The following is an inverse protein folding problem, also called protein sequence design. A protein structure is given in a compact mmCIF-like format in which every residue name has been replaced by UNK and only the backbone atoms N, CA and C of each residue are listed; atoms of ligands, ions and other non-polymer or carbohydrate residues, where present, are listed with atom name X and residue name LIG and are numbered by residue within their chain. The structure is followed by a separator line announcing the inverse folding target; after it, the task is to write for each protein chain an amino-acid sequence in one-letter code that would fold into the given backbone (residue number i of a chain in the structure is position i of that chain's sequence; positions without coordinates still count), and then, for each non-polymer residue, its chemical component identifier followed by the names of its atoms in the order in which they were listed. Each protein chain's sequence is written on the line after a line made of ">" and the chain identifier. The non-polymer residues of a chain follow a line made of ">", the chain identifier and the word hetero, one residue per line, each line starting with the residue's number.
data_IF_582318278969
#
_entry.id   IF_582318278969
#
_cell.length_a   1.000
_cell.length_b   1.000
_cell.length_c   1.000
_cell.angle_alpha   90.00
_cell.angle_beta   90.00
_cell.angle_gamma   90.00
#
_symmetry.space_group_name_H-M   'P 1'
#
loop_
_entity.id
_entity.type
_entity.pdbx_description
1 polymer ?
#
# COMPACT_ATOMS: atom_id res chain seq x y z
N UNK A 1 -20.28 -15.09 -0.48
CA UNK A 1 -20.95 -13.29 -1.18
C UNK A 1 -19.37 -12.98 -1.02
N UNK A 2 -19.33 -12.06 -1.79
CA UNK A 2 -17.65 -11.27 -2.05
C UNK A 2 -17.62 -10.19 -0.99
N UNK A 3 -16.84 -10.54 -0.45
CA UNK A 3 -16.83 -9.36 0.58
C UNK A 3 -14.92 -8.30 0.56
N UNK A 4 -14.89 -6.94 0.67
CA UNK A 4 -14.12 -5.92 0.46
C UNK A 4 -13.94 -5.72 1.53
N UNK A 5 -12.82 -5.24 1.91
CA UNK A 5 -12.33 -4.28 2.93
C UNK A 5 -10.83 -3.36 2.39
N UNK A 6 -11.01 -2.01 3.08
CA UNK A 6 -9.96 -1.05 2.45
C UNK A 6 -9.03 -1.09 3.31
N UNK A 7 -7.50 -1.38 3.48
CA UNK A 7 -6.06 -1.21 3.88
C UNK A 7 -5.79 -0.62 3.86
N UNK A 8 -5.25 0.22 4.78
CA UNK A 8 -4.49 1.60 4.75
C UNK A 8 -3.06 1.28 5.07
N UNK A 9 -1.79 1.44 4.38
CA UNK A 9 -0.44 1.59 4.31
C UNK A 9 0.37 2.56 4.95
N UNK A 10 0.30 2.37 5.82
CA UNK A 10 1.62 3.61 6.41
C UNK A 10 3.07 3.41 6.18
N UNK A 11 4.25 3.64 5.46
CA UNK A 11 5.44 3.58 5.36
C UNK A 11 6.11 4.03 6.42
N UNK A 12 6.84 3.04 6.87
CA UNK A 12 7.28 3.30 8.47
C UNK A 12 8.99 3.71 8.36
N UNK A 13 9.46 3.12 7.26
CA UNK A 13 10.96 3.44 6.54
C UNK A 13 10.72 3.89 5.31
N UNK A 14 11.52 4.29 4.51
CA UNK A 14 11.56 4.86 2.80
C UNK A 14 11.17 3.66 1.95
N UNK A 15 10.12 3.91 1.29
CA UNK A 15 9.80 2.94 0.43
C UNK A 15 10.46 3.18 -1.46
N UNK A 16 10.96 1.95 -2.11
CA UNK A 16 11.08 1.97 -3.40
C UNK A 16 10.07 0.94 -3.94
N UNK A 17 8.70 0.94 -4.47
CA UNK A 17 7.93 0.41 -5.36
C UNK A 17 8.76 0.69 -6.79
N UNK A 18 9.34 -0.30 -7.21
CA UNK A 18 10.17 0.27 -8.64
C UNK A 18 9.33 -0.34 -9.88
N UNK A 19 9.50 0.56 -10.43
CA UNK A 19 8.62 0.57 -11.78
C UNK A 19 9.38 -0.43 -13.23
N UNK A 20 10.61 -0.58 -12.97
CA UNK A 20 11.48 -1.39 -13.90
C UNK A 20 12.53 -0.61 -14.20
N UNK A 21 12.83 -1.18 -15.05
CA UNK A 21 14.28 -0.63 -15.31
C UNK A 21 14.22 0.32 -16.77
N UNK A 22 13.71 0.50 -17.70
CA UNK A 22 12.84 0.91 -18.61
C UNK A 22 12.69 2.84 -18.58
N UNK A 23 13.73 3.21 -18.07
CA UNK A 23 13.88 4.72 -17.98
C UNK A 23 14.94 5.45 -18.65
N UNK A 24 14.45 6.37 -19.59
CA UNK A 24 15.27 7.28 -20.35
C UNK A 24 15.83 8.80 -19.41
N UNK A 25 15.18 8.63 -18.02
CA UNK A 25 15.58 10.40 -17.39
C UNK A 25 16.59 10.22 -16.66
N UNK A 26 16.78 11.18 -16.01
CA UNK A 26 17.90 11.38 -15.02
C UNK A 26 18.03 10.63 -14.06
N UNK A 27 17.20 10.15 -13.93
CA UNK A 27 17.15 9.03 -12.48
C UNK A 27 16.87 7.89 -13.19
N UNK A 28 17.73 6.76 -12.56
CA UNK A 28 17.68 5.27 -13.08
C UNK A 28 16.44 4.28 -12.60
N UNK A 29 16.35 4.54 -11.50
CA UNK A 29 15.27 4.19 -10.78
C UNK A 29 14.40 4.34 -9.96
N UNK A 30 13.23 4.72 -11.00
CA UNK A 30 11.70 5.71 -10.57
C UNK A 30 10.90 4.59 -9.94
N UNK A 31 9.94 5.15 -8.94
CA UNK A 31 9.03 4.53 -8.33
C UNK A 31 7.61 4.59 -9.56
N UNK A 32 7.22 3.63 -8.97
CA UNK A 32 5.54 3.13 -9.57
C UNK A 32 4.94 4.46 -9.15
N UNK A 33 4.65 4.63 -10.27
CA UNK A 33 3.46 5.96 -10.78
C UNK A 33 1.95 5.41 -11.22
N UNK A 34 0.91 5.81 -10.73
CA UNK A 34 -0.51 5.79 -11.59
C UNK A 34 -0.41 6.19 -12.85
N UNK A 35 -0.91 5.70 -14.00
CA UNK A 35 -0.43 6.18 -15.44
C UNK A 35 -1.78 7.09 -15.68
N UNK A 36 -2.74 7.66 -14.71
CA UNK A 36 -3.58 8.81 -15.56
C UNK A 36 -3.02 10.40 -14.30
N UNK A 37 -2.36 9.93 -12.91
CA UNK A 37 -2.62 11.17 -12.02
C UNK A 37 -0.83 11.34 -12.01
N UNK A 38 -0.15 10.20 -12.40
CA UNK A 38 1.30 10.01 -12.76
C UNK A 38 1.60 10.11 -10.72
N UNK A 39 1.06 10.02 -9.87
CA UNK A 39 1.28 10.13 -8.42
C UNK A 39 2.08 9.03 -7.94
N UNK A 40 2.97 8.50 -6.94
CA UNK A 40 2.93 7.30 -6.48
C UNK A 40 2.06 6.62 -6.00
N UNK A 41 2.10 5.13 -6.95
CA UNK A 41 1.34 3.68 -6.66
C UNK A 41 2.03 2.88 -6.13
N UNK A 42 1.40 1.96 -5.28
CA UNK A 42 1.90 0.39 -5.46
C UNK A 42 1.35 -0.19 -6.15
N UNK A 43 1.51 -1.04 -7.02
CA UNK A 43 0.81 -1.86 -8.29
C UNK A 43 0.47 -3.35 -7.61
N UNK A 44 -1.23 -3.97 -7.81
CA UNK A 44 -1.29 -4.74 -6.82
C UNK A 44 -0.44 -6.23 -7.11
N UNK A 45 0.49 -6.24 -8.19
CA UNK A 45 1.36 -7.63 -8.28
C UNK A 45 2.49 -7.24 -7.35
N UNK A 46 2.88 -6.01 -6.98
CA UNK A 46 3.97 -6.08 -5.88
C UNK A 46 3.40 -6.14 -4.78
N UNK A 47 2.12 -5.51 -4.16
CA UNK A 47 1.07 -6.10 -3.19
C UNK A 47 1.58 -7.40 -2.75
N UNK A 48 0.33 -7.97 -3.72
CA UNK A 48 0.19 -9.70 -3.72
C UNK A 48 1.57 -10.58 -3.70
N UNK A 49 2.64 -10.15 -4.11
CA UNK A 49 4.53 -10.76 -4.01
C UNK A 49 4.63 -10.47 -2.36
N UNK A 50 4.77 -9.64 -1.90
CA UNK A 50 5.14 -8.74 -0.69
C UNK A 50 4.22 -10.09 0.56
N UNK A 51 3.02 -9.70 0.17
CA UNK A 51 2.04 -10.56 1.12
C UNK A 51 2.19 -12.04 1.35
N UNK A 52 2.38 -12.37 -0.15
CA UNK A 52 2.85 -14.11 -0.40
C UNK A 52 3.88 -14.31 0.37
N UNK A 53 5.01 -13.83 0.05
CA UNK A 53 6.33 -13.73 0.63
C UNK A 53 6.32 -14.10 2.31
N UNK A 54 5.85 -12.71 2.74
CA UNK A 54 5.93 -12.52 4.03
C UNK A 54 5.11 -13.71 4.69
N UNK A 55 4.08 -14.11 4.32
CA UNK A 55 2.77 -15.45 4.74
C UNK A 55 3.89 -16.86 4.46
N UNK A 56 4.35 -16.85 3.22
CA UNK A 56 5.38 -18.23 3.22
C UNK A 56 6.39 -18.23 4.08
N UNK A 57 7.02 -17.26 4.48
CA UNK A 57 8.15 -16.94 5.38
C UNK A 57 7.56 -17.20 7.07
N UNK A 58 6.48 -16.88 7.38
CA UNK A 58 6.14 -16.84 8.72
C UNK A 58 5.09 -18.89 8.66
N UNK A 59 5.16 -19.62 9.63
CA UNK A 59 4.65 -20.69 10.17
C UNK A 59 3.47 -20.45 9.57
N UNK A 60 2.60 -19.76 8.84
CA UNK A 60 1.63 -19.64 7.98
C UNK A 60 0.92 -21.27 7.73
N UNK A 61 -0.18 -21.23 7.77
CA UNK A 61 -0.64 -22.59 6.67
C UNK A 61 -0.67 -22.62 5.62
N UNK A 62 0.02 -23.36 4.89
CA UNK A 62 0.37 -23.29 3.53
C UNK A 62 -0.93 -23.50 2.63
N UNK A 63 -2.36 -23.73 3.42
CA UNK A 63 -3.69 -23.94 2.87
C UNK A 63 -3.95 -22.54 2.71
N UNK A 64 -4.07 -21.70 3.81
CA UNK A 64 -4.06 -20.77 3.64
C UNK A 64 -3.85 -19.30 2.88
N UNK A 65 -2.09 -19.90 2.83
CA UNK A 65 -1.35 -19.29 1.48
C UNK A 65 -2.10 -19.33 -0.06
N UNK A 66 -1.94 -20.96 0.14
CA UNK A 66 -2.85 -21.25 -1.46
C UNK A 66 -4.07 -20.68 -1.61
N UNK A 67 -5.09 -20.54 -0.83
CA UNK A 67 -6.33 -19.81 -0.55
C UNK A 67 -6.19 -18.08 -1.02
N UNK A 68 -5.40 -17.35 -0.29
CA UNK A 68 -5.18 -16.18 -0.39
C UNK A 68 -4.37 -15.91 -1.92
N UNK A 69 -3.78 -16.60 -2.49
CA UNK A 69 -2.79 -15.87 -3.27
C UNK A 69 -2.81 -17.01 -4.59
N UNK A 70 -3.33 -18.08 -4.32
CA UNK A 70 -3.12 -19.13 -5.36
C UNK A 70 -1.97 -20.19 -5.34
N UNK A 71 -1.53 -21.04 -6.20
CA UNK A 71 -0.97 -22.22 -6.11
C UNK A 71 -0.48 -22.40 -7.91
N UNK A 72 1.06 -22.82 -8.01
CA UNK A 72 1.66 -22.63 -9.51
C UNK A 72 1.24 -24.50 -9.87
N UNK A 73 1.18 -25.03 -11.17
CA UNK A 73 1.01 -26.32 -11.92
C UNK A 73 0.40 -27.07 -10.39
N UNK A 74 0.97 -27.88 -9.32
CA UNK A 74 0.74 -28.29 -8.10
C UNK A 74 -0.04 -27.66 -7.30
N UNK A 75 -0.65 -26.70 -7.19
CA UNK A 75 -1.23 -25.78 -6.24
C UNK A 75 -2.11 -26.69 -5.52
N UNK A 76 -3.47 -27.23 -6.51
CA UNK A 76 -4.46 -27.65 -6.56
C UNK A 76 -4.41 -29.27 -5.60
N UNK A 77 -3.40 -29.88 -5.95
CA UNK A 77 -3.12 -30.96 -5.28
C UNK A 77 -2.46 -30.52 -3.82
N UNK A 78 -1.78 -29.77 -3.79
CA UNK A 78 -1.26 -29.49 -2.20
C UNK A 78 -2.48 -28.76 -1.69
N UNK A 79 -3.30 -28.59 -1.71
CA UNK A 79 -4.91 -27.86 -1.10
C UNK A 79 -5.79 -29.07 -0.97
N UNK A 80 -5.80 -29.83 -1.96
CA UNK A 80 -6.48 -31.11 -1.94
C UNK A 80 -6.48 -32.36 -0.57
N UNK A 81 -4.76 -31.87 -0.66
CA UNK A 81 -3.76 -32.79 0.70
C UNK A 81 -4.17 -32.44 1.65
N UNK A 82 -4.31 -31.03 1.61
CA UNK A 82 -4.21 -30.17 2.96
C UNK A 82 -5.34 -30.35 3.45
N UNK A 83 -6.39 -30.14 2.78
CA UNK A 83 -8.02 -30.37 3.12
C UNK A 83 -8.20 -31.80 3.55
N UNK A 84 -7.68 -32.78 3.31
CA UNK A 84 -7.90 -34.22 3.53
C UNK A 84 -7.48 -34.75 4.35
N UNK A 85 -6.95 -34.73 5.49
CA UNK A 85 -6.35 -35.14 6.77
C UNK A 85 -7.14 -35.03 7.94
N UNK A 86 -9.25 -35.39 7.28
CA UNK A 86 -9.83 -35.58 8.46
C UNK A 86 -10.28 -36.40 7.77
N UNK A 87 -10.18 -37.27 7.05
CA UNK A 87 -10.67 -38.79 6.40
C UNK A 87 -9.82 -39.71 6.31
N UNK A 88 -9.96 -40.28 7.26
CA UNK A 88 -9.16 -41.84 7.30
C UNK A 88 -9.76 -42.72 6.17
N UNK A 89 -8.71 -43.64 5.72
CA UNK A 89 -8.81 -44.24 5.15
C UNK A 89 -9.53 -45.09 3.66
N UNK A 90 -8.05 -45.01 2.00
CA UNK A 90 -8.84 -45.61 1.41
C UNK A 90 -7.75 -45.79 0.36
N UNK A 91 -6.83 -46.41 0.00
CA UNK A 91 -6.56 -47.37 -0.81
C UNK A 91 -5.28 -46.55 -2.11
N UNK A 92 -4.15 -47.02 -1.42
CA UNK A 92 -2.52 -46.41 -2.68
C UNK A 92 -2.90 -47.38 -3.88
N UNK A 93 -3.40 -46.96 -4.75
CA UNK A 93 -2.96 -47.05 -6.31
C UNK A 93 -1.73 -46.83 -6.77
N UNK A 94 -1.37 -47.64 -7.15
CA UNK A 94 0.08 -47.54 -7.94
C UNK A 94 0.46 -47.35 -9.36
N UNK A 95 1.20 -45.90 -9.54
CA UNK A 95 1.09 -45.33 -11.30
C UNK A 95 1.33 -46.38 -11.85
N UNK A 96 0.60 -46.04 -13.17
CA UNK A 96 0.28 -47.26 -14.32
C UNK A 96 1.49 -46.80 -15.55
N UNK A 97 2.41 -47.33 -15.65
CA UNK A 97 3.32 -46.94 -16.82
C UNK A 97 2.95 -46.59 -18.19
N UNK A 98 1.90 -45.98 -18.36
CA UNK A 98 1.70 -45.69 -20.01
C UNK A 98 1.11 -44.52 -19.77
N UNK A 99 2.02 -43.24 -19.76
CA UNK A 99 1.07 -41.68 -19.41
C UNK A 99 1.39 -41.31 -20.93
N UNK A 100 -0.15 -41.30 -21.40
CA UNK A 100 -0.33 -40.39 -22.81
C UNK A 100 -0.23 -38.69 -21.44
N UNK A 101 0.25 -37.99 -22.63
CA UNK A 101 0.88 -36.61 -21.58
C UNK A 101 -0.09 -35.97 -20.89
N UNK A 102 0.08 -36.13 -20.02
CA UNK A 102 -0.72 -35.14 -18.95
C UNK A 102 -1.50 -33.89 -19.40
N UNK A 103 -2.42 -33.57 -19.95
CA UNK A 103 -2.75 -32.05 -19.83
C UNK A 103 -2.03 -31.23 -18.67
N UNK A 104 -1.32 -29.56 -19.51
CA UNK A 104 -0.70 -29.34 -18.43
C UNK A 104 -1.73 -28.65 -17.28
N UNK A 105 -1.43 -28.94 -16.03
CA UNK A 105 -1.65 -28.56 -15.29
C UNK A 105 -2.03 -27.47 -14.68
N UNK A 106 -3.11 -26.64 -14.89
CA UNK A 106 -3.64 -25.31 -14.46
C UNK A 106 -3.64 -25.22 -13.00
N UNK A 107 -2.65 -23.63 -13.32
CA UNK A 107 -2.33 -22.90 -11.95
C UNK A 107 -4.08 -22.88 -11.39
N UNK A 108 -3.57 -22.82 -9.74
CA UNK A 108 -4.62 -22.58 -8.86
C UNK A 108 -4.66 -21.42 -8.72
N UNK A 109 -6.06 -20.72 -8.95
CA UNK A 109 -6.45 -19.10 -8.75
C UNK A 109 -6.69 -19.04 -7.15
N UNK A 110 -6.25 -17.98 -6.89
CA UNK A 110 -5.95 -17.68 -5.51
C UNK A 110 -7.54 -16.58 -5.35
N UNK A 111 -8.23 -16.95 -4.21
CA UNK A 111 -9.55 -16.25 -3.65
C UNK A 111 -9.71 -15.16 -3.47
N UNK A 112 -8.34 -14.42 -3.07
CA UNK A 112 -8.26 -12.64 -3.39
C UNK A 112 -7.77 -12.13 -4.07
N UNK A 113 -9.03 -10.69 -4.48
CA UNK A 113 -8.80 -9.74 -5.55
C UNK A 113 -7.67 -8.82 -4.65
N UNK A 114 -6.52 -8.39 -5.22
CA UNK A 114 -5.74 -7.26 -4.29
C UNK A 114 -5.77 -6.14 -5.63
N UNK A 115 -6.31 -5.08 -5.32
CA UNK A 115 -6.29 -3.94 -6.12
C UNK A 115 -5.11 -2.77 -5.89
N UNK A 116 -4.57 -1.62 -6.50
CA UNK A 116 -3.53 -1.12 -6.47
C UNK A 116 -3.83 -0.39 -5.42
N UNK A 117 -2.03 0.11 -4.35
CA UNK A 117 -2.76 0.87 -3.57
C UNK A 117 -2.27 2.28 -3.88
N UNK A 118 -3.42 3.03 -3.94
CA UNK A 118 -3.50 4.52 -4.22
C UNK A 118 -2.72 5.54 -3.10
N UNK A 119 -2.59 6.53 -3.30
CA UNK A 119 -1.93 7.45 -2.85
C UNK A 119 -2.83 8.49 -1.74
N UNK A 120 -2.86 8.51 -0.84
CA UNK A 120 -3.59 9.17 -0.13
C UNK A 120 -3.14 10.37 0.97
N UNK A 121 -1.99 10.33 1.17
CA UNK A 121 -1.25 11.15 1.81
C UNK A 121 0.39 11.09 1.67
N UNK A 122 1.55 12.48 2.14
CA UNK A 122 2.14 13.02 1.96
C UNK A 122 2.76 13.22 2.95
N UNK A 123 3.97 12.99 3.75
CA UNK A 123 4.66 13.48 4.39
C UNK A 123 5.37 15.14 4.14
N UNK A 124 4.84 16.41 4.27
CA UNK A 124 5.48 17.93 4.02
C UNK A 124 6.03 18.40 5.60
N UNK A 125 7.20 18.97 5.16
CA UNK A 125 8.18 19.71 6.09
C UNK A 125 7.23 21.10 6.91
N UNK A 126 7.39 21.07 8.12
CA UNK A 126 7.81 22.41 8.68
C UNK A 126 8.17 22.68 9.61
N UNK A 127 7.96 24.58 9.56
CA UNK A 127 8.42 25.51 10.63
C UNK A 127 8.57 24.91 11.88
N UNK A 128 7.43 24.63 11.93
CA UNK A 128 6.62 24.24 13.85
C UNK A 128 7.09 23.06 14.34
N UNK A 129 6.79 22.19 13.58
CA UNK A 129 6.29 20.50 13.78
C UNK A 129 7.45 19.84 12.67
N UNK A 130 7.82 18.41 12.76
CA UNK A 130 8.90 18.38 12.02
C UNK A 130 8.24 17.76 10.62
N UNK A 131 6.48 17.72 10.74
CA UNK A 131 5.77 17.76 9.24
C UNK A 131 4.60 17.41 9.62
N UNK A 132 3.67 17.64 8.45
CA UNK A 132 1.96 17.41 8.60
C UNK A 132 2.11 16.30 7.59
N UNK A 133 1.11 15.46 7.58
CA UNK A 133 0.60 15.01 6.39
C UNK A 133 -0.22 15.52 5.56
N UNK A 134 0.30 15.37 3.98
CA UNK A 134 -0.62 16.02 3.22
C UNK A 134 -1.56 15.44 2.30
N UNK A 135 -2.65 15.95 2.37
CA UNK A 135 -3.59 14.97 1.25
C UNK A 135 -4.51 16.24 0.31
N UNK A 136 -5.30 15.85 -0.74
CA UNK A 136 -5.95 16.62 -1.28
C UNK A 136 -7.46 16.30 -1.53
N UNK A 137 -8.44 17.06 -1.42
CA UNK A 137 -9.95 16.69 -1.74
C UNK A 137 -10.08 15.89 -2.95
N UNK A 138 -10.00 15.78 -3.85
CA UNK A 138 -10.01 14.56 -4.85
C UNK A 138 -9.11 13.73 -4.22
N UNK A 139 -7.91 13.26 -3.74
CA UNK A 139 -7.60 11.95 -3.29
C UNK A 139 -8.63 11.65 -2.17
N UNK A 140 -9.05 12.38 -1.15
CA UNK A 140 -9.82 11.94 -0.19
C UNK A 140 -11.49 11.14 -1.09
N UNK A 141 -11.88 12.01 -2.06
CA UNK A 141 -13.08 11.66 -2.74
C UNK A 141 -12.46 10.53 -3.33
N UNK A 142 -11.68 10.16 -4.04
CA UNK A 142 -11.13 8.86 -4.04
C UNK A 142 -11.65 7.88 -3.56
N UNK A 143 -10.79 7.98 -2.20
CA UNK A 143 -11.35 6.95 -1.35
C UNK A 143 -12.08 6.92 -1.23
N UNK A 144 -13.37 7.65 -1.35
CA UNK A 144 -14.81 7.69 -0.42
C UNK A 144 -15.51 6.63 -1.77
N UNK A 145 -15.33 7.25 -2.79
CA UNK A 145 -15.77 6.74 -3.92
C UNK A 145 -15.26 4.77 -3.91
N UNK A 146 -14.17 4.66 -3.49
CA UNK A 146 -14.07 3.04 -3.75
C UNK A 146 -14.35 2.85 -2.49
N UNK A 147 -14.96 3.16 -1.58
CA UNK A 147 -15.57 3.18 -0.13
C UNK A 147 -17.08 2.40 -0.81
N UNK A 148 -17.91 3.44 -1.49
CA UNK A 148 -19.06 3.36 -1.78
C UNK A 148 -18.90 2.21 -3.03
N UNK A 149 -18.15 1.97 -4.17
CA UNK A 149 -17.98 0.85 -4.60
C UNK A 149 -18.30 -0.21 -4.67
N UNK A 150 -17.59 -0.42 -3.02
CA UNK A 150 -16.86 -1.69 -2.28
C UNK A 150 -18.25 -1.98 -1.51
N UNK A 151 -18.72 -1.10 -1.23
CA UNK A 151 -19.89 -1.17 -0.13
C UNK A 151 -19.25 -1.13 1.32
N UNK A 152 -18.16 -0.27 1.34
CA UNK A 152 -17.21 -0.18 2.77
C UNK A 152 -17.46 1.19 3.43
N UNK A 153 -17.89 1.29 4.69
CA UNK A 153 -17.99 2.34 5.61
C UNK A 153 -17.13 2.45 6.90
N UNK A 154 -16.22 2.99 6.05
CA UNK A 154 -14.60 3.26 7.34
C UNK A 154 -15.19 3.58 8.44
N UNK A 155 -14.21 3.48 9.59
CA UNK A 155 -14.44 4.78 10.67
C UNK A 155 -13.78 6.07 10.04
N UNK A 156 -14.36 7.21 10.61
CA UNK A 156 -14.15 8.30 9.87
C UNK A 156 -14.96 8.79 8.83
N UNK A 157 -15.92 8.26 8.23
CA UNK A 157 -16.51 8.42 7.15
C UNK A 157 -16.81 9.68 6.84
N UNK A 158 -17.19 10.76 8.19
CA UNK A 158 -18.05 11.92 7.90
C UNK A 158 -16.95 13.12 8.06
N UNK A 159 -15.31 12.68 8.34
CA UNK A 159 -14.30 13.51 8.68
C UNK A 159 -13.61 13.38 7.26
N UNK A 160 -13.94 12.25 6.32
CA UNK A 160 -13.52 12.23 5.57
C UNK A 160 -14.08 13.20 4.38
N UNK A 161 -15.22 12.97 4.26
CA UNK A 161 -16.52 13.89 3.41
C UNK A 161 -16.25 15.47 3.69
N UNK A 162 -15.92 15.71 4.75
CA UNK A 162 -15.76 16.97 5.04
C UNK A 162 -14.24 17.59 4.49
N UNK A 163 -13.31 16.98 4.46
CA UNK A 163 -12.31 17.01 3.45
C UNK A 163 -12.30 16.99 2.10
N UNK A 164 -13.23 16.03 1.57
CA UNK A 164 -12.81 15.73 0.53
C UNK A 164 -14.48 17.93 -0.05
N UNK A 165 -15.64 17.68 0.54
CA UNK A 165 -15.93 19.12 0.12
C UNK A 165 -15.00 20.26 0.05
N UNK A 166 -14.08 20.40 0.68
CA UNK A 166 -13.01 21.18 0.99
C UNK A 166 -12.90 22.00 -0.35
N UNK A 167 -12.61 20.48 -1.38
CA UNK A 167 -12.22 21.61 -2.95
C UNK A 167 -12.10 22.65 -3.37
N UNK A 168 -13.18 23.75 -2.61
CA UNK A 168 -13.49 24.69 -3.61
C UNK A 168 -12.44 25.81 -2.76
N UNK A 169 -12.56 25.67 -1.34
CA UNK A 169 -11.84 26.60 -0.09
C UNK A 169 -10.59 26.07 -0.21
N UNK A 170 -9.98 25.35 -0.79
CA UNK A 170 -8.43 25.02 -0.74
C UNK A 170 -7.53 25.60 -1.67
N UNK A 171 -6.76 26.92 -1.42
CA UNK A 171 -6.31 27.16 -2.72
C UNK A 171 -5.26 27.51 -2.86
N UNK A 172 -4.33 27.41 -3.96
CA UNK A 172 -3.15 27.07 -4.54
C UNK A 172 -2.13 28.39 -3.44
N UNK A 173 -1.12 27.51 -3.19
CA UNK A 173 -0.36 28.46 -1.76
C UNK A 173 -0.72 28.80 -0.26
N UNK A 174 -1.92 27.93 -0.47
CA UNK A 174 -2.80 28.84 1.22
C UNK A 174 -3.11 27.10 1.51
N UNK A 175 -2.27 26.48 1.57
CA UNK A 175 -3.10 25.11 2.20
C UNK A 175 -3.73 25.14 3.83
N UNK A 176 -4.66 24.35 4.22
CA UNK A 176 -5.22 24.32 5.23
C UNK A 176 -4.60 23.10 6.58
N UNK A 177 -4.58 23.40 7.60
CA UNK A 177 -3.98 22.19 8.36
C UNK A 177 -5.04 22.31 9.64
N UNK A 178 -5.02 20.77 9.88
CA UNK A 178 -5.59 20.59 11.19
C UNK A 178 -4.76 19.41 12.67
N UNK A 179 -5.30 19.88 13.38
CA UNK A 179 -4.59 19.43 14.59
C UNK A 179 -3.98 20.62 15.88
N UNK A 180 -3.12 20.37 16.13
CA UNK A 180 -2.93 21.68 17.64
C UNK A 180 -2.71 22.90 16.98
N UNK A 181 -3.67 24.02 17.65
CA UNK A 181 -2.85 25.53 16.33
C UNK A 181 -1.19 26.14 16.97
N UNK A 182 -1.18 26.19 15.74
CA UNK A 182 0.42 26.42 15.86
C UNK A 182 0.75 28.11 15.46
N UNK A 183 -0.51 28.82 14.89
CA UNK A 183 -0.51 29.74 14.55
C UNK A 183 -0.22 29.54 13.06
N UNK A 184 0.90 30.61 13.16
CA UNK A 184 1.64 30.67 11.93
C UNK A 184 2.94 29.49 11.16
N UNK A 185 2.12 28.67 10.48
CA UNK A 185 3.04 27.44 10.00
C UNK A 185 3.82 27.54 8.72
N UNK A 186 4.81 27.71 8.28
CA UNK A 186 5.40 27.33 6.58
C UNK A 186 5.21 25.55 6.53
N UNK A 187 4.36 25.40 5.78
CA UNK A 187 4.51 23.99 5.09
C UNK A 187 4.76 23.98 3.90
N UNK A 188 6.35 23.68 3.84
CA UNK A 188 7.14 23.44 2.72
C UNK A 188 7.73 25.18 2.38
N UNK A 189 6.96 25.42 1.11
CA UNK A 189 7.38 26.72 0.75
C UNK A 189 5.90 28.06 0.95
N UNK A 190 4.78 27.24 1.38
CA UNK A 190 3.40 27.77 1.53
C UNK A 190 3.34 28.18 2.88
N UNK A 191 2.50 29.73 3.07
CA UNK A 191 2.00 29.65 4.49
C UNK A 191 0.85 28.85 4.72
N UNK A 192 0.83 27.69 6.19
CA UNK A 192 -0.37 27.46 6.69
C UNK A 192 -1.02 28.06 7.52
N UNK A 193 -2.69 27.44 6.98
CA UNK A 193 -4.11 28.35 7.80
C UNK A 193 -4.44 27.24 8.62
N UNK A 194 -4.61 27.42 10.04
CA UNK A 194 -5.50 26.78 10.84
C UNK A 194 -6.86 27.10 10.26
N UNK A 195 -7.49 25.17 10.12
CA UNK A 195 -8.81 25.33 9.41
C UNK A 195 -9.78 25.88 10.70
N UNK A 196 -11.02 26.60 9.84
CA UNK A 196 -11.48 27.52 11.12
C UNK A 196 -12.42 26.30 12.10
N UNK A 197 -12.80 25.20 11.41
CA UNK A 197 -13.61 23.92 12.16
C UNK A 197 -13.09 22.89 12.56
N UNK A 198 -13.07 22.23 13.65
CA UNK A 198 -13.01 20.70 13.61
C UNK A 198 -13.18 19.96 12.72
N UNK A 199 -12.32 18.89 12.63
CA UNK A 199 -13.40 17.66 11.43
C UNK A 199 -14.18 16.90 12.23
N UNK A 200 -15.25 16.19 11.92
CA UNK A 200 -15.70 15.05 12.45
C UNK A 200 -14.95 13.47 12.51
N UNK A 201 -15.33 12.93 13.81
CA UNK A 201 -14.54 11.77 13.30
C UNK A 201 -12.78 11.64 14.21
N UNK A 202 -12.22 12.89 14.38
CA UNK A 202 -10.64 13.26 14.37
C UNK A 202 -9.86 12.11 15.17
N UNK A 203 -10.56 11.01 15.73
CA UNK A 203 -9.89 10.16 16.33
C UNK A 203 -9.45 9.13 15.43
N UNK A 204 -10.03 8.73 14.27
CA UNK A 204 -10.35 7.73 13.20
C UNK A 204 -9.87 8.83 12.45
N UNK A 205 -9.63 9.95 12.10
CA UNK A 205 -9.22 10.73 11.01
C UNK A 205 -7.74 10.33 11.69
N UNK A 206 -7.20 10.68 13.15
CA UNK A 206 -5.61 10.71 13.35
C UNK A 206 -5.51 9.26 12.96
N UNK A 207 -5.95 8.01 12.90
CA UNK A 207 -5.89 6.86 12.01
C UNK A 207 -5.10 6.56 10.67
N UNK A 208 -5.73 7.68 10.08
CA UNK A 208 -5.50 7.56 8.80
C UNK A 208 -4.47 8.64 8.48
N UNK A 209 -4.21 9.69 8.77
CA UNK A 209 -3.73 10.78 8.42
C UNK A 209 -2.54 11.34 9.56
N UNK A 210 -2.63 10.50 10.67
CA UNK A 210 -2.39 10.97 11.97
C UNK A 210 -2.41 12.67 12.56
N UNK A 211 -2.02 13.05 13.92
CA UNK A 211 -2.31 14.18 14.13
C UNK A 211 -2.07 14.99 13.76
N UNK A 212 -1.70 15.64 12.91
CA UNK A 212 -0.93 16.96 11.83
C UNK A 212 -1.43 16.36 10.26
N UNK A 213 -2.87 16.82 10.04
CA UNK A 213 -3.44 16.71 8.62
C UNK A 213 -2.98 18.33 7.98
N UNK A 214 -2.83 18.43 6.76
CA UNK A 214 -2.66 19.09 5.74
C UNK A 214 -3.32 18.81 4.67
N UNK A 215 -4.71 19.93 4.29
CA UNK A 215 -5.11 20.01 3.13
C UNK A 215 -4.72 20.88 1.68
N UNK A 216 -3.64 20.30 1.01
CA UNK A 216 -3.05 20.80 -0.49
C UNK A 216 -4.49 21.65 -1.04
N UNK A 217 -3.71 22.16 -1.55
CA UNK A 217 -3.98 22.56 -3.50
C UNK A 217 -3.51 21.63 -4.72
N UNK A 218 -4.33 21.17 -5.21
CA UNK A 218 -4.44 19.49 -6.34
C UNK A 218 -2.67 19.73 -6.71
N UNK A 219 -2.61 21.29 -7.62
CA UNK A 219 -1.21 21.64 -8.25
C UNK A 219 -0.06 21.50 -7.37
N UNK A 220 -0.06 22.00 -6.02
CA UNK A 220 0.98 22.17 -4.97
C UNK A 220 1.26 20.72 -4.94
N UNK A 221 -0.15 19.73 -4.04
CA UNK A 221 0.36 18.60 -3.67
C UNK A 221 0.93 17.37 -5.14
N UNK A 222 0.53 17.70 -6.56
CA UNK A 222 1.17 17.21 -7.50
C UNK A 222 2.56 17.53 -7.83
N UNK A 223 2.88 18.61 -7.89
CA UNK A 223 4.41 18.81 -7.90
C UNK A 223 5.48 18.17 -6.75
N UNK A 224 4.89 18.15 -5.56
CA UNK A 224 5.45 17.22 -4.25
C UNK A 224 5.49 15.82 -4.55
N UNK A 225 4.56 15.52 -5.39
CA UNK A 225 4.54 13.92 -5.34
C UNK A 225 4.92 13.27 -6.81
N UNK A 226 5.12 14.29 -7.59
CA UNK A 226 6.33 14.40 -8.77
C UNK A 226 7.85 14.64 -8.15
N UNK A 227 8.11 15.41 -7.78
CA UNK A 227 9.49 15.45 -6.66
C UNK A 227 9.91 14.98 -5.72
N UNK A 228 9.68 13.72 -5.90
CA UNK A 228 10.02 12.67 -4.68
C UNK A 228 11.53 13.09 -4.54
N UNK A 229 12.15 12.12 -3.23
CA UNK A 229 13.27 12.56 -2.67
C UNK A 229 14.41 11.52 -4.05
N UNK A 230 14.75 12.03 -4.05
CA UNK A 230 16.52 11.00 -4.91
C UNK A 230 17.55 10.64 -3.72
N UNK A 231 18.21 9.82 -3.97
CA UNK A 231 18.93 8.88 -2.96
C UNK A 231 20.26 8.71 -4.44
N UNK A 232 21.16 9.27 -4.36
CA UNK A 232 22.51 8.85 -5.05
C UNK A 232 23.33 7.47 -4.55
N UNK A 233 23.01 6.75 -5.13
CA UNK A 233 24.10 5.65 -4.93
C UNK A 233 25.29 5.03 -5.26
N UNK A 234 26.07 4.42 -4.35
CA UNK A 234 27.57 4.28 -5.30
C UNK A 234 28.06 2.53 -5.19
N UNK A 235 28.77 2.11 -6.38
CA UNK A 235 29.56 0.80 -5.85
C UNK A 235 30.67 0.91 -5.63
N UNK A 236 31.43 0.38 -4.86
CA UNK A 236 33.31 0.60 -4.54
C UNK A 236 33.93 -0.37 -4.53
N UNK A 237 35.00 -0.38 -5.66
CA UNK A 237 35.68 -1.52 -6.04
C UNK A 237 37.80 -0.80 -5.20
N UNK A 238 37.90 -1.05 -4.16
CA UNK A 238 39.13 -0.54 -3.49
C UNK A 238 38.75 0.59 -3.27
N UNK A 239 37.59 1.32 -3.01
CA UNK A 239 37.51 2.17 -2.76
C UNK A 239 36.96 3.54 -3.75
N UNK A 240 37.53 3.09 -4.94
CA UNK A 240 36.86 3.68 -5.84
C UNK A 240 35.54 3.18 -6.60
N UNK A 241 35.00 4.74 -6.62
CA UNK A 241 33.72 4.44 -7.97
C UNK A 241 33.65 4.05 -8.75
N UNK A 242 33.12 3.07 -8.79
CA UNK A 242 32.84 1.80 -10.10
C UNK A 242 31.07 1.99 -10.93
N UNK A 243 30.57 1.99 -10.08
CA UNK A 243 28.65 2.42 -10.69
C UNK A 243 28.22 3.51 -9.65
N UNK A 244 27.77 4.56 -10.59
CA UNK A 244 26.69 5.78 -9.35
C UNK A 244 25.63 5.82 -10.35
N UNK A 245 24.61 5.43 -9.37
CA UNK A 245 23.51 5.57 -9.99
C UNK A 245 22.04 6.12 -9.01
N UNK A 246 21.12 6.77 -9.43
CA UNK A 246 20.28 7.48 -8.69
C UNK A 246 19.15 6.75 -8.80
N UNK A 247 18.17 6.65 -7.43
CA UNK A 247 16.87 6.14 -6.77
C UNK A 247 16.05 6.93 -6.29
N UNK A 248 14.74 7.09 -7.07
CA UNK A 248 13.95 7.83 -6.15
C UNK A 248 12.88 6.59 -5.29
N UNK A 249 12.57 7.21 -3.80
CA UNK A 249 12.22 7.07 -3.09
C UNK A 249 10.61 7.66 -2.18
N UNK A 250 9.94 7.02 -2.17
CA UNK A 250 8.65 7.44 -1.73
C UNK A 250 9.27 7.55 0.05
N UNK A 251 8.77 8.28 1.09
CA UNK A 251 9.00 9.13 2.19
C UNK A 251 8.77 7.90 3.16
N UNK A 252 9.18 8.18 3.98
CA UNK A 252 8.65 7.42 5.38
C UNK A 252 7.22 8.28 5.93
N UNK A 253 6.17 7.69 6.52
CA UNK A 253 5.07 8.15 6.65
C UNK A 253 3.78 8.70 5.66
N UNK A 254 4.49 8.33 4.37
CA UNK A 254 3.22 8.26 3.13
C UNK A 254 2.70 7.21 3.37
N UNK A 255 0.97 7.58 3.75
CA UNK A 255 -0.43 7.36 3.71
C UNK A 255 -0.07 6.62 1.49
N UNK A 256 -0.35 5.28 1.86
CA UNK A 256 -1.61 4.78 0.58
C UNK A 256 -2.86 3.60 1.01
N UNK A 257 -4.06 3.63 0.49
CA UNK A 257 -5.14 3.13 0.75
C UNK A 257 -5.25 1.91 -0.09
N UNK A 258 -5.25 0.47 0.24
CA UNK A 258 -5.52 -0.71 -0.81
C UNK A 258 -7.00 -1.44 -0.47
N UNK A 259 -8.02 -1.73 -1.69
CA UNK A 259 -9.32 -2.20 -1.64
C UNK A 259 -8.75 -3.42 -1.64
N UNK A 260 -8.83 -4.66 -0.84
CA UNK A 260 -8.33 -6.05 -1.34
C UNK A 260 -10.21 -6.79 -1.14
N UNK A 261 -10.79 -7.39 -2.03
CA UNK A 261 -11.95 -8.76 -1.95
C UNK A 261 -11.38 -9.42 -1.66
N UNK A 262 -12.52 -10.31 -1.29
CA UNK A 262 -12.28 -11.59 -0.97
C UNK A 262 -13.73 -12.75 -1.23
N UNK A 263 -13.54 -13.40 -2.13
CA UNK A 263 -14.11 -14.25 -3.31
C UNK A 263 -14.87 -15.49 -2.63
N UNK A 264 -14.35 -15.86 -1.25
CA UNK A 264 -14.69 -16.79 -0.21
C UNK A 264 -15.80 -16.23 1.05
N UNK A 265 -16.32 -16.82 1.90
CA UNK A 265 -16.99 -16.97 3.14
C UNK A 265 -16.24 -17.37 4.46
N UNK A 266 -14.61 -17.34 4.30
CA UNK A 266 -14.02 -18.27 5.18
C UNK A 266 -14.08 -16.95 6.24
N UNK A 267 -13.22 -16.89 7.11
CA UNK A 267 -12.96 -16.08 8.35
C UNK A 267 -11.64 -15.44 7.49
N UNK A 268 -11.01 -13.83 7.49
CA UNK A 268 -10.47 -13.10 7.36
C UNK A 268 -9.26 -13.55 7.09
N UNK A 269 -8.62 -14.65 6.20
CA UNK A 269 -7.34 -15.37 6.05
C UNK A 269 -5.90 -13.91 6.30
N UNK A 270 -6.51 -13.40 5.08
CA UNK A 270 -5.56 -12.06 5.40
C UNK A 270 -5.20 -11.45 6.44
N UNK A 271 -6.52 -10.82 7.30
CA UNK A 271 -6.39 -9.76 8.20
C UNK A 271 -5.87 -11.27 9.54
N UNK A 272 -6.09 -12.26 9.41
CA UNK A 272 -5.23 -13.09 10.36
C UNK A 272 -3.80 -13.56 10.11
N UNK A 273 -3.13 -13.33 9.00
CA UNK A 273 -2.15 -13.38 8.41
C UNK A 273 -1.48 -12.48 8.51
N UNK A 274 -1.83 -11.05 8.56
CA UNK A 274 -1.21 -10.08 8.74
C UNK A 274 -1.29 -9.58 10.47
N UNK A 275 -1.82 -10.15 11.30
CA UNK A 275 -1.85 -9.87 12.69
C UNK A 275 -1.15 -10.84 12.86
N UNK A 276 -0.59 -12.07 12.95
CA UNK A 276 0.64 -13.22 13.07
C UNK A 276 2.14 -12.47 12.29
N UNK A 277 1.93 -11.21 12.22
CA UNK A 277 3.01 -10.51 11.48
C UNK A 277 2.84 -9.22 12.73
N UNK A 278 2.37 -8.91 13.25
CA UNK A 278 1.91 -7.40 13.65
C UNK A 278 1.50 -6.57 12.78
N UNK A 279 0.82 -6.96 11.63
CA UNK A 279 0.69 -6.28 10.41
C UNK A 279 2.20 -5.54 9.55
N UNK A 280 2.84 -6.04 9.67
CA UNK A 280 4.26 -4.97 9.54
C UNK A 280 4.40 -6.00 7.72
N UNK A 281 4.78 -5.81 6.53
CA UNK A 281 4.69 -5.99 5.38
C UNK A 281 6.17 -5.44 5.03
N UNK A 282 7.34 -6.07 4.15
CA UNK A 282 8.13 -5.38 3.24
C UNK A 282 7.54 -5.33 1.95
N UNK A 283 7.75 -4.26 1.54
CA UNK A 283 7.01 -3.94 0.07
C UNK A 283 8.19 -3.24 -0.68
N UNK A 284 8.78 -3.67 -1.83
CA UNK A 284 9.19 -2.53 -2.64
C UNK A 284 11.06 -3.76 -2.48
N UNK A 285 11.60 -2.94 -3.37
CA UNK A 285 13.25 -2.96 -3.47
C UNK A 285 13.75 -2.63 -1.88
N UNK A 286 15.10 -2.90 -1.82
CA UNK A 286 15.98 -2.79 -0.98
C UNK A 286 15.59 -2.90 0.26
N UNK A 287 15.04 -3.93 0.93
CA UNK A 287 14.51 -4.69 1.87
C UNK A 287 15.83 -4.42 3.07
N UNK A 288 17.41 -5.09 2.58
CA UNK A 288 18.47 -5.38 3.24
C UNK A 288 19.16 -3.97 3.72
N UNK A 289 19.09 -3.00 3.08
CA UNK A 289 18.75 -1.95 3.17
C UNK A 289 17.95 -0.58 4.48
N UNK A 290 17.14 -1.12 4.99
CA UNK A 290 16.34 -1.38 5.63
C UNK A 290 14.56 -0.14 5.32
N UNK A 291 15.00 -0.09 3.76
CA UNK A 291 13.92 0.39 3.41
C UNK A 291 12.18 -0.67 3.37
N UNK A 292 11.00 0.31 3.03
CA UNK A 292 9.79 -0.77 2.13
C UNK A 292 9.27 -1.65 3.63
N UNK A 293 9.76 -1.42 5.13
CA UNK A 293 8.80 -1.65 5.60
C UNK A 293 7.59 -0.82 5.89
N UNK A 294 6.40 -1.51 5.95
CA UNK A 294 4.95 -0.68 5.80
C UNK A 294 4.05 -1.58 7.03
N UNK A 295 3.21 -0.73 7.73
CA UNK A 295 2.56 -1.00 8.45
C UNK A 295 1.24 -1.03 8.04
N UNK A 296 0.25 -2.14 7.93
CA UNK A 296 -0.87 -2.27 7.42
C UNK A 296 -2.24 -1.96 8.83
N UNK A 297 -3.34 -1.33 7.97
CA UNK A 297 -4.01 -1.36 8.79
C UNK A 297 -5.73 -1.59 8.15
N UNK A 298 -6.29 -2.04 8.99
CA UNK A 298 -7.54 -2.66 8.24
C UNK A 298 -8.71 -1.21 9.20
N UNK A 299 -9.06 -0.44 7.53
CA UNK A 299 -10.14 0.52 7.83
C UNK A 299 -11.47 0.15 8.14
#
# INVERSE_FOLDING_TARGET
>A
MKHTQIYLLRALTNLHPGAGDANFGIIDKHVQRDSVTDLPTIFASSIKGSLRELFESGNANSANVLTIFGGGADGKAQVEALAGEHNDEAGAEQPNPTGKPTAARQPAQGNYIFYEAKLIALPIRSDRDLYYLATTPPLVQEMLDDCELHGVTPEGMEGLRQIAEMGRSVRKGEPKYFGEDRGKVQLEEHQGHQASSALEDETALESIFGKRLAVLHVDDFQRLAKELPTVARNSLNNGISVNLWYEEIVPRETRFYCPVTAMVEEQDLLEAGLASHNHLVQIGGNATVGQGLCKWIKL
#
